data_IF_944778751418
#
_entry.id   IF_944778751418
#
_cell.length_a   1.000
_cell.length_b   1.000
_cell.length_c   1.000
_cell.angle_alpha   90.00
_cell.angle_beta   90.00
_cell.angle_gamma   90.00
#
_symmetry.space_group_name_H-M   'P 1'
#
loop_
_entity.id
_entity.type
_entity.pdbx_description
1 polymer ?
#
# COMPACT_ATOMS: atom_id res chain seq x y z
N UNK A 1 -29.99 -16.42 56.45
CA UNK A 1 -29.44 -15.20 56.62
C UNK A 1 -28.06 -14.53 56.24
N UNK A 2 -27.92 -13.54 54.85
CA UNK A 2 -26.34 -12.94 55.26
C UNK A 2 -26.71 -11.80 54.10
N UNK A 3 -26.83 -10.95 54.22
CA UNK A 3 -27.09 -9.56 53.28
C UNK A 3 -25.36 -9.16 53.18
N UNK A 4 -25.01 -9.51 51.65
CA UNK A 4 -23.76 -8.65 51.11
C UNK A 4 -24.01 -7.30 50.82
N UNK A 5 -23.17 -6.28 51.51
CA UNK A 5 -22.83 -4.76 51.07
C UNK A 5 -22.94 -4.79 49.85
N UNK A 6 -23.56 -3.80 49.27
CA UNK A 6 -22.65 -2.78 48.22
C UNK A 6 -21.58 -1.85 48.22
N UNK A 7 -20.25 -2.43 47.92
CA UNK A 7 -19.80 -1.28 47.56
C UNK A 7 -19.68 -0.33 46.56
N UNK A 8 -20.00 0.44 46.74
CA UNK A 8 -19.49 1.71 45.93
C UNK A 8 -18.31 1.90 45.62
N UNK A 9 -17.79 2.04 44.72
CA UNK A 9 -16.37 2.64 44.58
C UNK A 9 -15.79 3.66 44.55
N UNK A 10 -15.86 4.57 44.94
CA UNK A 10 -15.75 5.69 45.09
C UNK A 10 -14.29 6.36 44.44
N UNK A 11 -13.78 6.34 42.70
CA UNK A 11 -12.44 6.73 42.35
C UNK A 11 -12.54 8.44 42.99
N UNK A 12 -10.98 8.50 43.91
CA UNK A 12 -10.25 9.72 44.14
C UNK A 12 -9.07 9.82 43.39
N UNK A 13 -8.91 10.85 42.64
CA UNK A 13 -7.57 11.01 41.74
C UNK A 13 -6.65 11.74 42.57
N UNK A 14 -5.59 11.43 42.84
CA UNK A 14 -4.46 11.58 43.81
C UNK A 14 -3.54 12.52 43.01
N UNK A 15 -3.35 14.07 43.09
CA UNK A 15 -2.28 14.37 42.31
C UNK A 15 -1.20 15.07 43.26
N UNK A 16 0.07 14.08 42.89
CA UNK A 16 1.42 14.31 43.84
C UNK A 16 2.27 15.39 42.91
N UNK A 17 2.05 16.64 43.18
CA UNK A 17 3.22 17.54 42.92
C UNK A 17 4.47 17.08 44.02
N UNK A 18 5.80 16.82 43.63
CA UNK A 18 7.10 16.88 44.36
C UNK A 18 6.80 18.32 44.38
N UNK A 19 7.33 18.99 46.10
CA UNK A 19 7.74 19.74 46.29
C UNK A 19 9.12 19.84 46.84
N UNK A 20 10.09 20.77 46.38
CA UNK A 20 11.46 20.81 46.28
C UNK A 20 10.92 22.11 46.81
N UNK A 21 10.89 22.33 48.11
CA UNK A 21 11.08 23.75 49.19
C UNK A 21 12.31 23.68 49.77
N UNK A 22 13.28 24.64 49.19
CA UNK A 22 14.52 25.73 50.55
C UNK A 22 13.51 26.40 51.15
N UNK A 23 13.17 26.42 52.14
CA UNK A 23 13.00 27.73 53.39
C UNK A 23 14.33 27.73 54.00
N UNK A 24 14.11 29.51 53.12
CA UNK A 24 14.99 30.57 53.74
C UNK A 24 13.64 31.20 54.31
N UNK A 25 13.95 31.90 56.18
CA UNK A 25 12.60 32.73 56.62
C UNK A 25 12.75 33.63 56.11
N UNK A 26 10.81 33.93 56.10
CA UNK A 26 10.02 35.74 56.01
C UNK A 26 9.54 34.89 54.60
N UNK A 27 8.42 34.17 54.89
CA UNK A 27 6.88 34.09 53.79
C UNK A 27 6.60 34.48 52.76
N UNK A 28 7.49 34.35 51.83
CA UNK A 28 7.04 34.05 50.43
C UNK A 28 7.24 33.02 49.50
N UNK A 29 6.19 32.23 49.24
CA UNK A 29 6.51 31.30 48.30
C UNK A 29 6.56 31.63 46.84
N UNK A 30 7.68 31.56 45.97
CA UNK A 30 7.35 32.09 44.76
C UNK A 30 7.50 30.62 44.00
N UNK A 31 6.51 30.60 43.05
CA UNK A 31 6.35 29.62 42.31
C UNK A 31 6.73 29.78 40.41
N UNK A 32 7.60 29.37 40.41
CA UNK A 32 8.31 29.29 38.64
C UNK A 32 7.08 28.11 38.31
N UNK A 33 5.91 28.23 37.68
CA UNK A 33 5.51 26.98 37.11
C UNK A 33 6.50 26.34 35.56
N UNK A 34 7.28 24.92 36.11
CA UNK A 34 7.83 24.14 35.02
C UNK A 34 6.52 23.22 34.83
N UNK A 35 6.27 22.72 33.69
CA UNK A 35 5.78 22.29 33.45
C UNK A 35 5.20 20.33 33.56
N UNK A 36 4.28 19.94 33.83
CA UNK A 36 4.04 18.72 33.49
C UNK A 36 2.40 18.54 32.84
N UNK A 37 2.26 18.01 31.71
CA UNK A 37 0.86 17.41 31.03
C UNK A 37 -0.31 16.78 32.43
N UNK A 38 -1.11 16.95 32.31
CA UNK A 38 -2.16 15.89 32.80
C UNK A 38 -3.52 15.23 32.01
N UNK A 39 -3.59 14.66 32.08
CA UNK A 39 -4.99 14.07 31.13
C UNK A 39 -6.09 14.46 32.13
N UNK A 40 -7.55 14.68 31.12
CA UNK A 40 -8.73 14.77 31.91
C UNK A 40 -9.45 13.25 31.94
N UNK A 41 -10.99 13.55 32.75
CA UNK A 41 -11.79 12.74 32.99
C UNK A 41 -12.82 14.33 33.00
N UNK A 42 -13.96 13.78 32.61
CA UNK A 42 -15.53 14.33 31.98
C UNK A 42 -16.63 14.04 33.13
N UNK A 43 -17.33 14.46 33.63
CA UNK A 43 -18.49 14.81 33.94
C UNK A 43 -19.94 16.07 33.88
N UNK A 44 -20.90 15.48 33.43
CA UNK A 44 -21.91 15.46 32.75
C UNK A 44 -22.92 17.43 33.70
N UNK A 45 -23.28 18.04 32.98
CA UNK A 45 -24.19 19.25 33.14
C UNK A 45 -25.58 18.52 34.14
N UNK A 46 -26.30 18.84 35.15
CA UNK A 46 -27.47 19.89 34.31
C UNK A 46 -27.83 21.92 34.99
N UNK A 47 -28.21 22.22 33.78
CA UNK A 47 -28.74 23.30 33.46
C UNK A 47 -29.21 24.37 35.33
N UNK A 48 -29.39 25.07 35.14
CA UNK A 48 -30.77 26.72 35.27
C UNK A 48 -30.13 27.75 35.16
N UNK A 49 -31.11 28.63 33.65
CA UNK A 49 -31.82 29.65 34.04
C UNK A 49 -30.96 30.81 34.74
N UNK A 50 -31.42 32.06 33.80
CA UNK A 50 -31.44 33.42 34.16
C UNK A 50 -30.38 34.45 34.46
N UNK A 51 -30.48 35.87 34.47
CA UNK A 51 -31.20 36.68 33.40
C UNK A 51 -30.74 37.80 33.63
N UNK A 52 -30.62 38.76 32.53
CA UNK A 52 -30.25 40.51 32.92
C UNK A 52 -28.79 40.91 33.07
N UNK A 53 -28.37 41.94 33.20
CA UNK A 53 -28.90 42.74 32.01
C UNK A 53 -27.96 44.17 31.46
N UNK A 54 -27.44 44.69 30.65
CA UNK A 54 -26.60 45.67 30.23
C UNK A 54 -25.69 46.34 31.28
N UNK A 55 -25.02 47.30 30.68
CA UNK A 55 -24.47 48.80 29.63
C UNK A 55 -22.99 48.95 29.72
N UNK A 56 -22.56 49.48 28.81
CA UNK A 56 -22.41 51.04 29.04
C UNK A 56 -20.90 51.22 29.02
N UNK A 57 -19.38 51.25 28.59
CA UNK A 57 -19.33 52.40 27.98
C UNK A 57 -18.18 53.37 28.87
N UNK A 58 -17.12 53.54 29.10
CA UNK A 58 -16.87 54.96 27.80
C UNK A 58 -15.23 54.34 27.80
N UNK A 59 -15.15 55.28 26.45
CA UNK A 59 -13.76 55.67 25.68
C UNK A 59 -12.62 56.43 26.55
N UNK A 60 -11.17 56.28 25.74
CA UNK A 60 -10.73 57.69 25.65
C UNK A 60 -9.29 57.12 25.39
N UNK A 61 -8.73 56.96 24.44
CA UNK A 61 -7.87 58.19 23.48
C UNK A 61 -6.72 58.40 24.03
N UNK A 62 -5.26 58.88 23.83
CA UNK A 62 -5.15 58.51 22.62
C UNK A 62 -3.45 58.91 22.53
N UNK A 63 -2.49 58.91 21.10
CA UNK A 63 -1.47 59.67 20.82
C UNK A 63 -0.09 58.89 21.19
N UNK A 64 0.62 59.17 20.51
CA UNK A 64 1.77 60.04 19.18
C UNK A 64 2.64 58.93 18.63
N UNK A 65 2.40 59.03 17.36
CA UNK A 65 3.45 59.86 16.22
C UNK A 65 5.02 59.29 16.31
N UNK A 66 5.48 59.93 14.82
CA UNK A 66 6.77 60.01 14.29
C UNK A 66 7.26 58.44 13.96
N UNK A 67 7.97 58.77 12.92
CA UNK A 67 7.85 59.34 11.86
C UNK A 67 8.48 58.65 10.40
N UNK A 68 8.31 59.12 9.08
CA UNK A 68 8.53 58.95 8.17
C UNK A 68 9.80 58.84 7.66
N UNK A 69 10.05 57.88 6.47
CA UNK A 69 11.05 58.21 5.64
C UNK A 69 11.04 57.29 4.04
N UNK A 70 11.26 58.07 3.14
CA UNK A 70 10.65 57.40 1.50
C UNK A 70 12.41 57.44 1.24
N UNK A 71 13.02 56.58 0.56
CA UNK A 71 12.65 56.76 -1.16
C UNK A 71 13.32 55.18 -1.54
N UNK A 72 12.93 54.60 -2.63
CA UNK A 72 13.98 54.10 -4.04
C UNK A 72 15.00 54.28 -4.26
N UNK A 73 15.60 53.35 -4.73
CA UNK A 73 15.51 52.91 -6.30
C UNK A 73 16.24 51.57 -6.92
N UNK A 74 16.03 50.60 -8.11
CA UNK A 74 16.91 50.26 -9.40
C UNK A 74 17.07 49.08 -9.50
N UNK A 75 16.74 48.62 -10.26
CA UNK A 75 17.11 47.11 -10.89
C UNK A 75 18.16 47.22 -12.29
N UNK A 76 18.37 46.50 -13.10
CA UNK A 76 19.36 45.29 -12.55
C UNK A 76 20.64 45.02 -13.54
N UNK A 77 21.47 43.13 -13.97
CA UNK A 77 21.75 42.73 -15.18
C UNK A 77 23.20 41.90 -14.47
N UNK A 78 22.93 40.89 -15.65
CA UNK A 78 24.33 39.97 -15.10
C UNK A 78 24.26 38.62 -15.86
N UNK A 79 24.01 38.08 -17.35
CA UNK A 79 23.76 37.21 -17.61
C UNK A 79 25.34 36.53 -17.45
N UNK A 80 25.22 35.39 -17.84
CA UNK A 80 26.50 34.47 -18.62
C UNK A 80 25.76 32.98 -19.32
N UNK A 81 26.52 32.65 -20.37
CA UNK A 81 25.96 31.27 -21.07
C UNK A 81 27.14 30.89 -21.41
N UNK A 82 27.12 29.42 -22.07
CA UNK A 82 28.27 28.82 -23.00
C UNK A 82 27.88 27.47 -22.89
N UNK A 83 26.96 26.84 -24.24
CA UNK A 83 28.04 26.96 -25.56
C UNK A 83 28.56 25.60 -25.62
N UNK A 84 28.36 23.95 -25.38
CA UNK A 84 28.28 23.62 -26.99
C UNK A 84 29.83 23.19 -27.67
N UNK A 85 30.32 21.56 -28.08
CA UNK A 85 30.65 21.84 -29.05
C UNK A 85 30.35 19.93 -29.56
N UNK A 86 30.04 19.79 -30.20
CA UNK A 86 30.15 18.28 -31.25
C UNK A 86 30.96 18.40 -32.42
N UNK A 87 31.59 17.75 -33.48
CA UNK A 87 31.18 16.14 -33.95
C UNK A 87 32.58 15.07 -34.44
N UNK A 88 31.86 13.96 -34.41
CA UNK A 88 32.47 12.95 -35.60
C UNK A 88 33.77 12.09 -35.52
N UNK A 89 33.09 10.85 -36.57
CA UNK A 89 33.92 9.78 -37.02
C UNK A 89 35.32 8.45 -36.42
N UNK A 90 34.99 7.31 -36.40
CA UNK A 90 35.53 6.83 -37.40
C UNK A 90 35.15 5.19 -37.54
N UNK A 91 35.36 5.04 -38.70
CA UNK A 91 34.59 3.32 -38.96
C UNK A 91 35.98 2.16 -38.94
N UNK A 92 35.49 1.14 -39.59
CA UNK A 92 36.52 -0.18 -39.56
C UNK A 92 36.82 -1.14 -38.68
N UNK A 93 36.92 -2.45 -39.22
CA UNK A 93 36.58 -3.42 -39.56
C UNK A 93 37.32 -4.80 -39.37
N UNK A 94 36.60 -6.02 -39.51
CA UNK A 94 37.54 -7.36 -40.11
C UNK A 94 37.59 -8.59 -39.11
N UNK A 95 37.08 -9.15 -39.21
CA UNK A 95 37.38 -10.72 -38.79
C UNK A 95 36.89 -11.54 -38.75
N UNK A 96 36.56 -12.36 -39.83
CA UNK A 96 35.98 -13.83 -40.28
C UNK A 96 36.24 -14.25 -38.69
N UNK A 97 35.33 -15.61 -38.99
CA UNK A 97 35.37 -16.89 -38.70
C UNK A 97 34.08 -17.57 -39.37
N UNK A 98 34.19 -19.01 -40.51
CA UNK A 98 33.15 -19.70 -40.88
C UNK A 98 32.88 -20.60 -40.10
N UNK A 99 31.60 -21.44 -39.79
CA UNK A 99 31.43 -22.41 -40.05
C UNK A 99 30.21 -22.85 -41.03
N UNK A 100 30.46 -23.65 -41.50
CA UNK A 100 29.85 -24.84 -42.48
C UNK A 100 28.73 -25.54 -41.83
N UNK A 101 27.05 -25.75 -42.21
CA UNK A 101 26.48 -26.98 -42.44
C UNK A 101 25.62 -27.52 -43.44
N UNK A 102 25.65 -28.33 -43.89
CA UNK A 102 24.81 -28.82 -45.33
C UNK A 102 23.00 -28.64 -45.13
N UNK A 103 22.67 -28.27 -46.04
CA UNK A 103 21.26 -28.67 -45.92
C UNK A 103 20.75 -29.64 -47.18
N UNK A 104 20.54 -30.80 -47.28
CA UNK A 104 20.33 -31.23 -48.01
C UNK A 104 18.66 -31.51 -48.34
N UNK A 105 18.16 -30.44 -48.64
CA UNK A 105 16.52 -30.69 -49.09
C UNK A 105 16.22 -31.59 -50.20
N UNK A 106 15.35 -32.36 -50.35
CA UNK A 106 14.85 -32.87 -51.53
C UNK A 106 13.38 -32.20 -51.75
N UNK A 107 13.80 -31.83 -52.84
CA UNK A 107 12.44 -31.34 -53.55
C UNK A 107 11.45 -32.42 -54.91
N UNK A 108 10.94 -33.53 -54.83
CA UNK A 108 9.95 -33.75 -55.61
C UNK A 108 9.66 -33.15 -56.48
N UNK A 109 9.80 -33.24 -57.57
CA UNK A 109 8.06 -32.77 -58.90
C UNK A 109 7.95 -34.41 -59.92
N UNK A 110 6.76 -34.82 -59.52
CA UNK A 110 6.16 -35.26 -60.02
C UNK A 110 6.09 -35.36 -61.67
N UNK A 111 5.98 -36.10 -62.55
CA UNK A 111 4.99 -36.55 -63.28
C UNK A 111 5.12 -37.70 -64.87
N UNK A 112 3.78 -38.19 -64.73
CA UNK A 112 3.74 -39.11 -66.14
C UNK A 112 4.18 -40.26 -66.42
N UNK A 113 3.74 -41.67 -66.69
CA UNK A 113 2.52 -41.91 -67.71
C UNK A 113 2.96 -43.28 -68.26
N UNK A 114 1.94 -44.39 -68.32
CA UNK A 114 1.75 -45.59 -69.67
C UNK A 114 2.92 -46.40 -69.46
N UNK A 115 2.45 -47.51 -68.91
CA UNK A 115 2.08 -48.98 -69.54
C UNK A 115 3.25 -49.43 -70.74
N UNK A 116 3.74 -50.34 -70.89
CA UNK A 116 3.34 -51.66 -71.68
C UNK A 116 4.04 -53.23 -71.07
N UNK A 117 4.02 -54.11 -71.15
CA UNK A 117 3.75 -55.57 -70.77
C UNK A 117 5.35 -55.95 -70.56
N UNK A 118 6.01 -56.66 -70.11
CA UNK A 118 6.73 -58.59 -70.36
C UNK A 118 6.31 -59.46 -69.49
N UNK A 119 5.59 -60.64 -70.60
CA UNK A 119 5.34 -61.62 -69.86
C UNK A 119 6.30 -62.20 -69.30
N UNK A 120 6.72 -62.68 -68.16
CA UNK A 120 7.08 -64.02 -67.83
C UNK A 120 6.26 -64.85 -66.85
N UNK A 121 5.59 -65.92 -67.14
CA UNK A 121 5.14 -67.12 -66.34
C UNK A 121 6.51 -67.97 -66.18
N UNK A 122 6.47 -68.41 -64.83
CA UNK A 122 5.77 -69.40 -63.86
C UNK A 122 6.74 -69.67 -62.81
N UNK A 123 6.41 -69.48 -61.52
CA UNK A 123 6.31 -71.06 -60.79
C UNK A 123 5.33 -70.20 -59.29
N UNK A 124 4.32 -70.92 -59.55
CA UNK A 124 3.64 -71.14 -58.47
C UNK A 124 4.26 -71.77 -56.99
N UNK A 125 4.36 -70.84 -56.15
CA UNK A 125 4.27 -71.52 -54.73
C UNK A 125 3.13 -70.69 -54.20
N UNK A 126 1.76 -71.71 -53.67
CA UNK A 126 0.77 -71.28 -53.03
C UNK A 126 1.10 -71.43 -52.18
N UNK A 127 1.72 -69.87 -51.13
CA UNK A 127 2.01 -69.73 -49.76
C UNK A 127 0.75 -68.96 -49.66
N UNK A 128 -0.65 -69.59 -48.30
CA UNK A 128 -1.81 -69.01 -47.88
C UNK A 128 -1.11 -67.90 -47.55
N UNK A 129 -1.73 -66.72 -47.83
CA UNK A 129 -1.97 -65.58 -47.43
C UNK A 129 -2.59 -65.20 -46.39
N UNK A 130 -2.52 -65.59 -44.85
CA UNK A 130 -3.15 -65.59 -44.05
C UNK A 130 -3.33 -63.95 -43.98
N UNK A 131 -4.56 -63.63 -44.46
CA UNK A 131 -4.92 -62.19 -44.05
C UNK A 131 -4.63 -61.77 -42.70
N UNK A 132 -3.67 -61.53 -41.64
CA UNK A 132 -3.65 -61.24 -40.43
C UNK A 132 -4.75 -60.08 -40.55
N UNK A 133 -5.89 -60.69 -39.53
CA UNK A 133 -6.54 -59.57 -39.02
C UNK A 133 -5.77 -58.64 -38.23
N UNK A 134 -5.42 -57.06 -38.90
CA UNK A 134 -5.12 -56.64 -38.46
C UNK A 134 -6.38 -54.96 -37.59
N UNK A 135 -5.66 -54.66 -36.68
CA UNK A 135 -6.61 -53.43 -35.73
C UNK A 135 -5.89 -51.99 -35.38
N UNK A 136 -7.13 -51.18 -35.80
CA UNK A 136 -6.32 -49.74 -35.50
C UNK A 136 -6.65 -49.11 -34.52
N UNK A 137 -5.75 -48.71 -33.48
CA UNK A 137 -5.14 -47.63 -32.73
C UNK A 137 -5.14 -46.22 -32.83
N UNK A 138 -5.97 -45.78 -32.45
CA UNK A 138 -6.58 -44.30 -32.50
C UNK A 138 -5.97 -43.48 -31.28
N UNK A 139 -4.56 -42.51 -31.48
CA UNK A 139 -4.57 -41.62 -30.41
C UNK A 139 -5.37 -40.18 -29.89
N UNK A 140 -5.97 -40.22 -29.27
CA UNK A 140 -7.09 -38.98 -28.79
C UNK A 140 -6.09 -38.11 -27.98
N UNK A 141 -5.69 -36.78 -28.09
CA UNK A 141 -4.57 -35.63 -27.47
C UNK A 141 -5.22 -34.85 -26.95
N UNK A 142 -5.22 -34.71 -25.82
CA UNK A 142 -5.43 -33.57 -25.39
C UNK A 142 -4.57 -32.74 -24.49
N UNK A 143 -4.38 -31.49 -25.40
CA UNK A 143 -3.40 -30.63 -25.09
C UNK A 143 -2.04 -30.36 -25.46
N UNK A 144 -0.76 -30.18 -24.98
CA UNK A 144 0.67 -30.65 -26.19
C UNK A 144 1.17 -31.91 -25.96
N UNK A 145 0.94 -32.36 -27.15
CA UNK A 145 1.78 -34.20 -26.77
C UNK A 145 1.86 -34.01 -28.29
N UNK A 146 2.60 -35.27 -28.58
CA UNK A 146 3.31 -35.42 -29.87
C UNK A 146 3.51 -37.10 -29.59
N UNK A 147 2.83 -37.85 -30.41
CA UNK A 147 3.14 -40.00 -30.26
C UNK A 147 3.71 -40.16 -31.56
N UNK A 148 4.80 -40.60 -30.92
CA UNK A 148 5.66 -41.40 -31.63
C UNK A 148 5.78 -42.95 -31.65
N UNK A 149 5.06 -43.99 -33.03
CA UNK A 149 5.80 -45.11 -33.17
C UNK A 149 6.50 -45.50 -34.04
N UNK A 150 7.59 -46.50 -33.89
CA UNK A 150 8.86 -46.36 -34.45
C UNK A 150 9.82 -45.29 -34.69
N UNK A 151 9.88 -44.02 -33.60
CA UNK A 151 10.12 -42.58 -33.71
C UNK A 151 9.65 -41.60 -34.59
N UNK A 152 8.28 -42.29 -35.77
CA UNK A 152 7.70 -40.86 -35.91
C UNK A 152 5.99 -40.54 -35.79
N UNK A 153 5.94 -39.57 -36.01
CA UNK A 153 4.86 -38.50 -34.95
C UNK A 153 3.74 -39.12 -36.39
N UNK A 154 2.57 -39.73 -35.39
CA UNK A 154 1.52 -40.37 -35.75
C UNK A 154 0.08 -40.19 -35.20
N UNK A 155 -1.01 -40.37 -35.80
CA UNK A 155 -2.44 -40.19 -35.03
C UNK A 155 -2.89 -41.46 -34.88
N UNK A 156 -2.66 -42.21 -35.65
CA UNK A 156 -2.90 -43.66 -35.39
C UNK A 156 -2.34 -44.59 -35.82
N UNK A 157 -1.98 -46.38 -35.44
CA UNK A 157 -1.32 -47.25 -35.87
C UNK A 157 -1.78 -48.53 -36.17
N UNK A 158 -1.39 -49.05 -37.09
CA UNK A 158 -1.91 -50.74 -37.40
C UNK A 158 -1.46 -51.44 -36.50
N UNK A 159 -1.97 -52.68 -35.77
CA UNK A 159 -1.47 -53.58 -35.39
C UNK A 159 -1.84 -54.70 -35.28
N UNK A 160 -1.24 -55.49 -35.33
CA UNK A 160 -1.81 -57.47 -35.76
C UNK A 160 -2.30 -57.86 -34.65
N UNK A 161 -3.50 -58.27 -34.47
CA UNK A 161 -4.23 -59.61 -33.88
C UNK A 161 -3.33 -59.94 -32.69
N UNK A 162 -4.08 -60.20 -31.69
CA UNK A 162 -2.97 -60.45 -30.50
C UNK A 162 -1.21 -60.27 -29.88
N UNK A 163 -1.31 -59.17 -30.84
CA UNK A 163 -0.07 -58.12 -30.65
C UNK A 163 -0.09 -57.49 -30.19
N UNK A 164 1.94 -56.75 -29.54
CA UNK A 164 1.79 -55.91 -28.82
C UNK A 164 2.28 -54.58 -29.70
N UNK A 165 1.33 -53.02 -29.25
CA UNK A 165 2.22 -52.11 -30.32
C UNK A 165 2.76 -51.26 -29.09
N UNK A 166 4.42 -50.71 -29.55
CA UNK A 166 5.15 -49.80 -28.64
C UNK A 166 4.68 -48.49 -29.29
N UNK A 167 4.77 -47.41 -28.55
CA UNK A 167 4.88 -46.10 -28.85
C UNK A 167 5.40 -44.68 -27.77
N UNK A 168 5.79 -44.14 -28.14
CA UNK A 168 6.18 -43.00 -27.28
C UNK A 168 5.59 -41.73 -27.37
N UNK A 169 5.31 -41.05 -26.34
CA UNK A 169 4.73 -39.56 -25.69
C UNK A 169 5.53 -38.69 -25.35
N UNK A 170 5.82 -38.03 -26.45
CA UNK A 170 6.70 -36.59 -26.14
C UNK A 170 5.55 -35.33 -25.72
N UNK A 171 5.53 -34.88 -24.73
CA UNK A 171 4.70 -33.61 -24.07
C UNK A 171 5.96 -32.38 -25.04
N UNK A 172 4.34 -31.56 -25.47
CA UNK A 172 5.14 -29.84 -25.23
C UNK A 172 5.76 -29.23 -24.32
N UNK A 173 6.96 -28.00 -24.85
CA UNK A 173 7.50 -27.18 -23.91
C UNK A 173 6.37 -26.96 -22.44
N UNK A 174 6.77 -26.64 -21.45
CA UNK A 174 5.63 -26.42 -20.34
C UNK A 174 4.58 -27.15 -19.81
N UNK A 175 4.53 -28.44 -20.26
CA UNK A 175 3.46 -29.53 -20.46
C UNK A 175 4.54 -30.47 -19.46
N UNK A 176 3.46 -30.84 -19.14
CA UNK A 176 3.72 -32.66 -18.26
C UNK A 176 2.72 -33.61 -18.61
N UNK A 177 3.09 -34.56 -18.73
CA UNK A 177 1.89 -35.96 -18.86
C UNK A 177 1.42 -36.15 -17.55
N UNK A 178 -0.41 -35.91 -17.87
CA UNK A 178 -1.17 -36.26 -17.17
C UNK A 178 -1.40 -37.61 -16.73
N UNK A 179 -2.41 -38.15 -18.01
CA UNK A 179 -2.85 -39.21 -18.01
C UNK A 179 -2.37 -40.05 -19.41
N UNK A 180 -2.19 -41.70 -19.56
CA UNK A 180 -2.45 -42.25 -20.80
C UNK A 180 -3.56 -43.41 -20.31
N UNK A 181 -4.45 -43.24 -20.97
CA UNK A 181 -5.04 -44.45 -20.93
C UNK A 181 -5.76 -44.89 -22.28
N UNK A 182 -6.50 -46.56 -22.15
CA UNK A 182 -6.41 -47.44 -22.96
C UNK A 182 -7.99 -48.09 -22.37
N UNK A 183 -8.91 -48.20 -23.11
CA UNK A 183 -10.27 -48.47 -22.68
C UNK A 183 -10.59 -47.88 -20.83
N UNK A 184 -10.20 -46.96 -20.99
CA UNK A 184 -10.33 -46.51 -19.54
C UNK A 184 -9.52 -46.88 -18.27
N UNK A 185 -8.28 -47.73 -18.38
CA UNK A 185 -7.35 -48.02 -17.66
C UNK A 185 -6.17 -47.44 -18.17
N UNK A 186 -5.66 -47.24 -16.73
CA UNK A 186 -3.98 -46.38 -16.51
C UNK A 186 -2.67 -47.26 -17.80
N UNK A 187 -2.00 -46.87 -18.32
CA UNK A 187 -1.32 -47.22 -19.26
C UNK A 187 0.01 -47.16 -18.63
N UNK A 188 1.14 -48.06 -17.88
CA UNK A 188 2.32 -48.09 -16.74
C UNK A 188 3.46 -47.72 -18.44
N UNK A 189 4.65 -46.73 -17.99
CA UNK A 189 5.05 -46.71 -18.45
C UNK A 189 6.64 -46.69 -18.03
N UNK A 190 7.64 -46.81 -19.23
CA UNK A 190 8.99 -46.60 -18.89
C UNK A 190 9.71 -45.45 -19.32
N UNK A 191 9.84 -44.05 -18.84
CA UNK A 191 11.11 -43.08 -19.39
C UNK A 191 9.77 -42.87 -20.86
N UNK A 192 8.61 -42.58 -20.92
CA UNK A 192 7.76 -41.65 -21.29
C UNK A 192 7.38 -43.23 -22.84
N UNK A 193 7.58 -44.32 -22.44
CA UNK A 193 7.57 -45.26 -23.31
C UNK A 193 6.58 -46.66 -22.95
N UNK A 194 5.25 -46.59 -23.93
CA UNK A 194 4.34 -47.07 -23.56
C UNK A 194 4.14 -48.51 -23.69
N UNK A 195 3.56 -49.43 -23.20
CA UNK A 195 3.34 -51.16 -24.37
C UNK A 195 1.93 -51.24 -24.21
N UNK A 196 0.98 -51.50 -25.23
CA UNK A 196 -0.05 -52.06 -25.59
C UNK A 196 -0.37 -53.03 -25.64
N UNK A 197 -0.72 -53.42 -24.41
CA UNK A 197 -0.70 -55.39 -24.89
C UNK A 197 -1.91 -56.18 -25.17
N UNK A 198 -1.26 -57.07 -26.27
CA UNK A 198 -3.09 -58.15 -26.50
C UNK A 198 -3.72 -57.38 -27.62
N UNK A 199 -3.64 -56.72 -28.47
CA UNK A 199 -4.75 -56.21 -29.14
C UNK A 199 -5.86 -56.88 -29.94
N UNK A 200 -7.00 -57.01 -29.23
CA UNK A 200 -7.93 -57.79 -29.48
C UNK A 200 -9.46 -57.08 -30.56
N UNK A 201 -8.98 -55.48 -30.62
CA UNK A 201 -10.03 -55.08 -31.58
C UNK A 201 -9.38 -53.56 -31.88
N UNK A 202 -10.44 -52.66 -32.56
CA UNK A 202 -9.91 -51.12 -32.20
C UNK A 202 -9.76 -50.53 -31.37
N UNK A 203 -8.72 -49.56 -30.84
CA UNK A 203 -8.56 -49.36 -29.26
C UNK A 203 -8.37 -47.46 -29.85
N UNK A 204 -8.53 -47.02 -28.79
CA UNK A 204 -8.51 -45.79 -28.61
C UNK A 204 -7.74 -45.47 -26.82
N UNK A 205 -6.27 -45.02 -27.78
CA UNK A 205 -5.45 -44.57 -26.14
C UNK A 205 -6.07 -42.97 -26.14
N UNK A 206 -6.17 -42.68 -24.86
CA UNK A 206 -6.52 -41.20 -24.59
C UNK A 206 -5.11 -40.45 -23.76
N UNK A 207 -4.50 -39.53 -23.99
CA UNK A 207 -3.33 -38.59 -23.84
C UNK A 207 -3.85 -37.62 -23.42
N UNK A 208 -4.07 -37.72 -22.06
CA UNK A 208 -4.20 -36.13 -21.78
C UNK A 208 -2.58 -35.48 -20.84
N UNK A 209 -2.48 -34.13 -21.32
CA UNK A 209 -1.29 -33.35 -20.32
C UNK A 209 -1.71 -32.56 -19.37
N UNK A 210 -1.26 -31.46 -18.64
CA UNK A 210 -1.37 -30.86 -18.01
C UNK A 210 0.36 -29.79 -18.17
N UNK A 211 0.07 -28.51 -17.61
CA UNK A 211 0.85 -27.87 -17.36
C UNK A 211 1.93 -27.87 -16.05
N UNK A 212 3.46 -28.07 -16.53
CA UNK A 212 3.83 -28.36 -14.98
C UNK A 212 4.61 -27.47 -14.65
N UNK A 213 3.80 -27.48 -13.61
CA UNK A 213 4.19 -26.54 -11.88
C UNK A 213 5.81 -26.59 -11.99
N UNK A 214 6.54 -26.24 -12.61
CA UNK A 214 7.82 -26.15 -12.18
C UNK A 214 7.71 -25.14 -11.05
N UNK A 215 7.95 -25.46 -9.84
CA UNK A 215 8.14 -24.34 -9.07
C UNK A 215 10.13 -23.68 -9.00
N UNK A 216 10.00 -23.03 -10.27
CA UNK A 216 10.91 -21.94 -10.39
C UNK A 216 10.89 -20.70 -9.39
N UNK A 217 12.32 -20.24 -8.74
CA UNK A 217 12.58 -19.56 -8.22
C UNK A 217 12.43 -18.26 -8.86
N UNK A 218 11.67 -17.36 -8.91
CA UNK A 218 11.45 -15.66 -9.42
C UNK A 218 12.74 -15.29 -10.32
N UNK A 219 13.95 -14.96 -8.95
CA UNK A 219 15.39 -14.52 -9.11
C UNK A 219 15.72 -15.51 -10.54
N UNK A 220 15.59 -16.95 -10.80
CA UNK A 220 16.29 -18.03 -11.85
C UNK A 220 15.44 -17.42 -13.01
N UNK A 221 14.03 -16.91 -13.27
CA UNK A 221 13.20 -16.81 -14.25
C UNK A 221 13.95 -15.07 -14.77
N UNK A 222 13.85 -14.53 -14.32
CA UNK A 222 14.48 -13.57 -14.26
C UNK A 222 15.72 -12.99 -14.95
N UNK A 223 16.55 -13.93 -14.37
CA UNK A 223 17.95 -13.92 -14.85
C UNK A 223 17.85 -14.98 -16.14
N UNK A 224 16.97 -15.67 -16.55
CA UNK A 224 17.39 -16.43 -17.71
C UNK A 224 16.91 -15.75 -19.22
N UNK A 225 15.75 -14.79 -18.86
CA UNK A 225 15.15 -13.95 -20.18
C UNK A 225 15.05 -12.10 -19.60
N UNK A 226 15.74 -11.86 -19.74
CA UNK A 226 15.71 -10.64 -18.73
C UNK A 226 15.32 -9.39 -19.97
N UNK A 227 15.41 -9.79 -21.01
CA UNK A 227 14.94 -8.67 -22.28
C UNK A 227 13.28 -8.79 -22.49
N UNK A 228 13.01 -9.67 -21.74
CA UNK A 228 11.59 -10.35 -22.26
C UNK A 228 10.48 -9.53 -21.86
N UNK A 229 9.31 -9.15 -22.36
CA UNK A 229 8.15 -8.17 -22.06
C UNK A 229 6.76 -9.41 -22.04
N UNK A 230 5.76 -8.61 -21.28
CA UNK A 230 4.76 -9.53 -20.47
C UNK A 230 3.46 -8.58 -21.12
N UNK A 231 2.33 -9.37 -22.10
CA UNK A 231 1.35 -8.29 -21.89
C UNK A 231 0.48 -8.28 -20.99
N UNK A 232 0.06 -7.14 -20.31
CA UNK A 232 -0.62 -6.73 -19.08
C UNK A 232 -2.07 -5.57 -19.44
N UNK A 233 -2.86 -5.61 -18.15
CA UNK A 233 -3.87 -4.83 -18.78
C UNK A 233 -3.51 -3.29 -17.75
N UNK A 234 -3.37 -1.99 -18.32
CA UNK A 234 -3.60 -0.95 -17.60
C UNK A 234 -5.54 -0.92 -16.81
N UNK A 235 -5.84 -0.48 -15.79
CA UNK A 235 -6.92 0.03 -15.16
C UNK A 235 -6.84 1.13 -14.23
N UNK A 236 -8.01 2.13 -14.46
CA UNK A 236 -7.97 3.28 -13.58
C UNK A 236 -7.21 4.56 -14.32
N UNK A 237 -6.81 4.48 -15.21
CA UNK A 237 -5.70 5.62 -15.45
C UNK A 237 -6.51 6.50 -16.81
N UNK A 238 -7.87 6.11 -17.04
CA UNK A 238 -8.95 6.41 -17.97
C UNK A 238 -8.48 6.28 -19.03
N UNK A 239 -7.80 7.95 -19.90
CA UNK A 239 -7.78 7.26 -21.42
C UNK A 239 -6.42 6.09 -21.83
N UNK A 240 -5.59 6.10 -20.76
CA UNK A 240 -4.57 5.53 -20.69
C UNK A 240 -4.84 3.87 -20.57
N UNK A 241 -5.91 3.45 -20.26
CA UNK A 241 -6.60 2.07 -19.83
C UNK A 241 -6.60 1.23 -21.12
N UNK A 242 -5.83 0.01 -20.86
CA UNK A 242 -5.64 -1.16 -22.06
C UNK A 242 -4.52 -1.47 -22.15
N UNK A 243 -4.16 -2.08 -23.21
CA UNK A 243 -3.33 -3.25 -23.15
C UNK A 243 -1.81 -2.62 -23.27
N UNK A 244 -0.83 -2.83 -22.16
CA UNK A 244 0.83 -2.47 -22.04
C UNK A 244 1.70 -3.28 -22.37
N UNK A 245 2.57 -3.39 -23.27
CA UNK A 245 4.12 -4.65 -22.66
C UNK A 245 4.81 -3.86 -21.52
N UNK A 246 4.91 -4.35 -20.59
CA UNK A 246 5.55 -4.68 -19.24
C UNK A 246 7.18 -4.92 -19.55
N UNK A 247 8.00 -4.82 -19.20
CA UNK A 247 9.59 -5.39 -19.12
C UNK A 247 9.42 -6.13 -17.85
N UNK A 248 9.80 -7.59 -18.31
CA UNK A 248 9.82 -8.29 -16.90
C UNK A 248 11.12 -7.88 -16.11
N UNK A 249 10.50 -8.09 -14.80
CA UNK A 249 11.50 -7.60 -13.36
C UNK A 249 10.53 -7.12 -12.42
N UNK A 250 10.41 -6.50 -10.97
CA UNK A 250 9.74 -5.66 -10.52
C UNK A 250 8.65 -4.89 -10.64
N UNK A 251 7.42 -5.14 -11.17
CA UNK A 251 6.35 -4.77 -11.23
C UNK A 251 6.17 -3.19 -10.77
N UNK A 252 6.55 -2.76 -9.97
CA UNK A 252 6.70 -0.77 -9.19
C UNK A 252 7.68 -0.41 -10.74
N UNK A 253 8.51 -0.98 -10.67
CA UNK A 253 9.94 -0.33 -11.31
C UNK A 253 9.81 -0.17 -13.09
N UNK A 254 9.18 -1.09 -13.53
CA UNK A 254 8.44 -0.78 -14.65
C UNK A 254 7.22 -0.23 -14.97
N UNK A 255 6.10 -0.15 -14.37
CA UNK A 255 5.05 0.20 -14.52
C UNK A 255 5.35 1.56 -15.42
N UNK A 256 4.37 1.70 -16.27
CA UNK A 256 4.54 2.88 -17.11
C UNK A 256 3.97 4.28 -16.01
N UNK A 257 4.20 5.39 -16.50
CA UNK A 257 4.03 6.52 -15.33
C UNK A 257 3.09 7.37 -16.74
N UNK A 258 2.03 7.77 -15.87
CA UNK A 258 0.58 8.66 -16.29
C UNK A 258 0.71 10.01 -15.96
N UNK A 259 0.63 11.04 -16.53
CA UNK A 259 0.59 12.38 -15.77
C UNK A 259 -1.01 12.15 -15.32
N UNK A 260 -0.75 12.61 -13.97
CA UNK A 260 -1.78 12.44 -13.20
C UNK A 260 -2.37 11.71 -12.81
N UNK A 261 -1.55 10.29 -12.77
CA UNK A 261 -2.01 8.85 -11.75
C UNK A 261 -0.68 8.36 -11.11
N UNK A 262 -1.37 7.40 -10.20
CA UNK A 262 0.06 6.87 -9.49
C UNK A 262 -0.20 5.09 -9.66
N UNK A 263 0.57 4.77 -10.13
CA UNK A 263 0.77 3.02 -9.75
C UNK A 263 -0.09 2.68 -8.21
N UNK A 264 -1.02 1.90 -8.55
CA UNK A 264 -1.40 1.38 -6.58
C UNK A 264 -0.77 0.15 -6.57
N UNK A 265 -0.82 -0.93 -6.95
CA UNK A 265 -0.38 -2.64 -7.24
C UNK A 265 -0.96 -2.75 -8.54
N UNK A 266 -0.38 -4.01 -8.53
CA UNK A 266 -0.61 -5.20 -9.89
C UNK A 266 -1.47 -6.13 -8.87
N UNK A 267 -2.69 -6.57 -9.93
CA UNK A 267 -3.02 -8.35 -9.25
C UNK A 267 -3.21 -9.19 -10.44
N UNK A 268 -3.24 -10.29 -10.32
CA UNK A 268 -3.69 -11.84 -10.92
C UNK A 268 -5.12 -12.24 -10.21
N UNK A 269 -6.16 -11.69 -10.82
CA UNK A 269 -7.76 -11.95 -10.21
C UNK A 269 -7.77 -10.87 -8.96
N UNK A 270 -7.68 -11.86 -7.14
CA UNK A 270 -7.27 -10.78 -5.99
C UNK A 270 -6.29 -11.26 -5.94
N UNK A 271 -4.97 -11.93 -6.22
CA UNK A 271 -3.47 -12.16 -5.78
C UNK A 271 -3.10 -10.65 -5.81
N UNK A 272 -2.50 -10.05 -4.92
CA UNK A 272 -1.65 -8.87 -5.53
C UNK A 272 -0.06 -9.40 -6.14
N UNK A 273 0.96 -8.91 -6.72
CA UNK A 273 2.06 -9.80 -7.33
C UNK A 273 2.62 -8.59 -6.98
N UNK A 274 3.93 -8.69 -7.43
CA UNK A 274 5.72 -8.15 -7.25
C UNK A 274 6.18 -7.97 -8.33
N UNK A 275 6.66 -9.22 -9.12
CA UNK A 275 7.19 -9.57 -10.01
C UNK A 275 6.81 -10.15 -11.48
N UNK A 276 7.17 -10.05 -12.57
CA UNK A 276 6.47 -10.81 -13.73
C UNK A 276 7.91 -11.26 -14.30
N UNK A 277 8.12 -12.58 -15.01
CA UNK A 277 9.01 -13.33 -15.83
C UNK A 277 8.30 -14.00 -16.77
N UNK A 278 9.47 -14.38 -17.82
CA UNK A 278 8.90 -15.35 -18.86
C UNK A 278 10.30 -16.24 -19.27
N UNK A 279 9.98 -17.43 -18.58
CA UNK A 279 10.86 -19.01 -18.60
C UNK A 279 10.01 -19.72 -19.32
N UNK A 280 11.30 -20.11 -20.60
CA UNK A 280 10.28 -21.17 -21.54
C UNK A 280 9.37 -21.11 -22.27
N UNK A 281 9.17 -19.83 -22.57
CA UNK A 281 7.58 -19.18 -23.02
C UNK A 281 6.30 -19.06 -22.37
N UNK A 282 6.77 -19.35 -20.89
CA UNK A 282 5.65 -19.27 -20.19
C UNK A 282 5.57 -17.93 -18.81
N UNK A 283 4.53 -17.45 -18.83
CA UNK A 283 4.66 -16.25 -17.86
C UNK A 283 4.87 -16.49 -16.76
N UNK A 284 5.32 -16.32 -15.72
CA UNK A 284 5.38 -16.09 -14.58
C UNK A 284 5.06 -14.83 -13.71
N UNK A 285 4.55 -14.92 -12.56
CA UNK A 285 4.20 -14.17 -11.67
C UNK A 285 4.81 -14.08 -10.31
N UNK A 286 5.06 -13.65 -9.15
CA UNK A 286 5.15 -13.60 -7.59
C UNK A 286 4.01 -13.62 -7.05
N UNK A 287 3.36 -13.73 -6.14
CA UNK A 287 2.08 -13.74 -4.93
C UNK A 287 3.22 -13.06 -3.74
N UNK A 288 2.23 -11.56 -3.05
CA UNK A 288 3.18 -10.73 -2.52
C UNK A 288 4.81 -10.84 -2.45
N UNK A 289 5.27 -10.97 -1.48
CA UNK A 289 6.74 -10.61 -1.06
C UNK A 289 7.45 -12.16 -1.17
N UNK A 290 6.80 -13.09 -1.80
CA UNK A 290 7.53 -14.17 -2.32
C UNK A 290 8.51 -14.51 -3.35
N UNK A 291 9.69 -15.23 -3.69
CA UNK A 291 10.51 -15.09 -4.46
C UNK A 291 10.00 -16.38 -5.12
N UNK A 292 8.86 -16.67 -5.18
CA UNK A 292 8.56 -18.27 -6.03
C UNK A 292 7.64 -17.56 -7.58
N UNK A 293 7.80 -18.05 -8.31
CA UNK A 293 7.14 -18.26 -9.34
C UNK A 293 5.97 -19.09 -9.56
N UNK A 294 4.98 -18.01 -9.99
CA UNK A 294 3.62 -19.06 -9.95
C UNK A 294 3.26 -18.85 -11.78
N UNK A 295 2.94 -20.03 -12.45
CA UNK A 295 2.41 -19.76 -13.90
C UNK A 295 1.28 -19.02 -14.49
N UNK A 296 1.12 -18.00 -14.94
CA UNK A 296 -0.40 -17.82 -15.33
C UNK A 296 -0.63 -18.27 -16.35
N UNK A 297 -2.40 -18.98 -15.88
CA UNK A 297 -2.46 -19.79 -16.17
C UNK A 297 -3.49 -19.21 -17.49
N UNK A 298 -3.66 -19.87 -18.81
CA UNK A 298 -4.48 -19.65 -19.71
C UNK A 298 -6.07 -19.10 -19.12
N UNK A 299 -5.88 -17.45 -20.12
CA UNK A 299 -7.10 -17.08 -19.71
C UNK A 299 -7.49 -15.83 -18.30
N UNK A 300 -6.12 -16.18 -17.82
CA UNK A 300 -5.53 -14.97 -16.97
C UNK A 300 -4.67 -13.83 -17.31
N UNK A 301 -5.31 -12.61 -16.76
CA UNK A 301 -4.75 -11.23 -16.98
C UNK A 301 -3.83 -10.50 -15.63
N UNK A 302 -2.82 -10.20 -15.79
CA UNK A 302 -2.07 -8.90 -15.25
C UNK A 302 -2.86 -7.56 -15.12
N UNK A 303 -2.97 -7.63 -14.11
CA UNK A 303 -3.67 -6.22 -14.36
C UNK A 303 -2.63 -5.14 -13.70
N UNK A 304 -2.71 -3.92 -13.97
CA UNK A 304 -1.81 -2.91 -13.37
C UNK A 304 -3.04 -1.88 -12.85
N UNK A 305 -3.25 -1.53 -11.46
CA UNK A 305 -4.28 -0.55 -11.44
C UNK A 305 -3.76 0.43 -10.95
N UNK A 306 -4.10 1.99 -11.37
CA UNK A 306 -3.84 3.58 -11.23
C UNK A 306 -4.53 3.62 -10.16
N UNK A 307 -4.83 4.65 -9.81
CA UNK A 307 -5.35 6.00 -9.37
C UNK A 307 -5.04 7.42 -9.71
N UNK A 308 -6.19 8.22 -10.02
CA UNK A 308 -5.67 9.36 -10.28
C UNK A 308 -5.39 10.51 -9.35
N UNK A 309 -4.53 11.83 -9.44
CA UNK A 309 -3.94 12.56 -8.42
C UNK A 309 -5.07 13.39 -8.27
N UNK A 310 -5.89 13.46 -9.46
CA UNK A 310 -7.03 14.99 -9.26
C UNK A 310 -8.15 14.17 -8.40
N UNK A 311 -8.05 12.76 -8.22
CA UNK A 311 -9.02 12.46 -6.59
C UNK A 311 -8.41 13.23 -5.57
N UNK A 312 -7.47 13.47 -5.25
CA UNK A 312 -6.92 13.92 -4.37
C UNK A 312 -6.96 15.88 -3.88
N UNK A 313 -7.23 16.01 -2.81
CA UNK A 313 -7.37 18.01 -2.94
C UNK A 313 -6.51 18.20 -1.78
N UNK A 314 -5.92 19.13 -1.93
CA UNK A 314 -4.63 19.49 -1.15
C UNK A 314 -5.29 20.65 -0.03
N UNK A 315 -4.79 19.99 1.52
CA UNK A 315 -4.72 20.69 2.69
C UNK A 315 -3.90 21.65 2.65
N UNK A 316 -4.25 22.93 3.26
CA UNK A 316 -2.85 23.82 3.57
C UNK A 316 -3.52 24.33 5.12
N UNK A 317 -2.40 24.22 6.17
CA UNK A 317 -2.59 24.78 7.38
C UNK A 317 -2.07 26.17 7.66
N UNK A 318 -2.66 27.24 8.36
CA UNK A 318 -2.12 28.43 8.41
C UNK A 318 -2.75 28.56 9.96
N UNK A 319 -1.56 29.06 10.45
CA UNK A 319 -1.75 29.50 12.42
C UNK A 319 -1.32 31.10 12.31
N UNK A 320 -2.41 31.47 13.14
CA UNK A 320 -2.48 32.70 13.20
C UNK A 320 -2.68 33.31 15.05
N UNK A 321 -2.00 34.65 15.48
CA UNK A 321 -1.97 34.84 16.88
C UNK A 321 -2.36 36.44 16.66
N UNK A 322 -3.80 36.73 16.96
CA UNK A 322 -4.80 38.09 16.98
C UNK A 322 -4.15 38.42 15.29
N UNK A 323 -4.66 37.99 14.38
CA UNK A 323 -4.74 38.24 12.89
C UNK A 323 -3.36 37.39 12.19
N UNK A 324 -2.01 37.98 13.08
CA UNK A 324 -0.84 38.12 12.24
C UNK A 324 -0.16 36.26 12.34
N UNK A 325 0.60 35.91 11.07
CA UNK A 325 0.96 34.79 10.80
C UNK A 325 1.72 34.53 11.96
N UNK A 326 1.58 33.22 13.16
CA UNK A 326 2.32 33.06 13.87
C UNK A 326 2.03 31.54 14.35
N UNK A 327 3.27 30.75 14.61
CA UNK A 327 3.08 29.16 15.71
C UNK A 327 3.01 29.46 16.64
N UNK A 328 3.04 30.63 17.48
CA UNK A 328 3.14 30.90 19.01
C UNK A 328 2.06 29.99 19.61
N UNK A 329 0.78 30.03 19.34
CA UNK A 329 -0.18 30.17 19.74
C UNK A 329 -0.85 28.52 19.86
N UNK A 330 -0.40 27.94 19.02
CA UNK A 330 -0.70 26.28 18.89
C UNK A 330 -0.34 25.40 17.88
N UNK A 331 -0.20 24.54 17.36
CA UNK A 331 0.04 23.19 16.44
C UNK A 331 -1.35 23.13 15.44
N UNK A 332 -1.30 22.65 14.87
CA UNK A 332 -2.59 21.97 13.78
C UNK A 332 -2.39 20.62 13.50
N UNK A 333 -2.79 19.17 13.44
CA UNK A 333 -2.49 18.19 13.00
C UNK A 333 -3.27 17.60 12.06
N UNK A 334 -2.83 17.17 10.99
CA UNK A 334 -4.00 16.72 9.77
C UNK A 334 -3.18 16.51 8.49
N UNK A 335 -4.08 15.14 7.62
CA UNK A 335 -3.30 15.07 6.29
C UNK A 335 -3.16 16.23 5.48
N UNK A 336 -2.37 15.99 4.78
CA UNK A 336 -1.91 16.95 3.30
C UNK A 336 -2.23 17.00 2.35
N UNK A 337 -2.99 15.78 2.20
CA UNK A 337 -4.05 14.92 0.97
C UNK A 337 -5.03 14.37 1.80
N UNK A 338 -6.42 14.72 0.89
CA UNK A 338 -7.45 13.96 1.25
C UNK A 338 -8.17 13.88 0.02
N UNK A 339 -9.31 12.25 -0.23
CA UNK A 339 -9.86 12.24 -1.58
C UNK A 339 -10.93 13.13 -1.28
N UNK A 340 -11.05 13.44 -2.65
CA UNK A 340 -12.46 14.02 -3.36
C UNK A 340 -13.59 13.26 -2.65
N UNK A 341 -14.54 14.17 -2.05
CA UNK A 341 -15.84 13.97 -1.42
C UNK A 341 -15.50 13.08 -0.38
N UNK A 342 -14.53 13.02 -0.01
CA UNK A 342 -13.97 12.21 1.42
C UNK A 342 -13.91 13.19 2.66
N UNK A 343 -13.90 13.04 4.01
CA UNK A 343 -14.07 14.01 5.16
C UNK A 343 -12.50 14.26 5.44
N UNK A 344 -12.07 15.79 5.59
CA UNK A 344 -11.00 16.02 5.99
C UNK A 344 -11.59 16.11 7.63
N UNK A 345 -10.35 15.13 8.72
CA UNK A 345 -10.43 15.43 9.83
C UNK A 345 -8.97 15.94 10.17
N UNK A 346 -9.07 17.40 11.11
CA UNK A 346 -7.47 17.54 11.69
C UNK A 346 -7.81 17.87 13.08
N UNK A 347 -6.66 17.89 13.89
CA UNK A 347 -6.47 18.46 15.23
C UNK A 347 -6.04 19.89 15.56
N UNK A 348 -6.45 20.43 16.26
CA UNK A 348 -5.97 21.73 17.17
C UNK A 348 -5.58 21.44 18.47
N UNK A 349 -4.45 22.03 18.86
CA UNK A 349 -3.63 22.04 20.48
C UNK A 349 -3.34 23.50 20.68
N UNK A 350 -3.05 24.36 21.37
CA UNK A 350 -2.87 25.44 21.66
C UNK A 350 -2.23 25.48 22.71
N UNK A 351 -1.14 26.56 22.99
CA UNK A 351 0.21 26.33 23.52
C UNK A 351 -0.75 27.04 24.63
N UNK A 352 -0.10 27.31 26.00
CA UNK A 352 0.15 27.33 27.15
C UNK A 352 -0.33 29.12 27.02
N UNK A 353 -1.36 30.13 27.52
CA UNK A 353 -1.35 31.26 27.89
C UNK A 353 -2.07 31.83 26.60
N UNK A 354 -2.49 30.62 25.64
CA UNK A 354 -3.72 31.19 24.33
C UNK A 354 -4.57 30.26 24.78
N UNK A 355 -5.91 30.80 23.82
CA UNK A 355 -7.31 30.12 23.05
C UNK A 355 -7.14 29.78 22.07
N UNK A 356 -7.80 28.95 21.15
CA UNK A 356 -8.68 29.40 19.90
C UNK A 356 -9.78 30.16 20.13
N UNK A 357 -9.04 31.47 19.18
CA UNK A 357 -9.99 32.01 18.85
C UNK A 357 -11.21 31.90 18.00
N UNK A 358 -10.80 31.43 16.45
CA UNK A 358 -11.84 31.06 15.52
C UNK A 358 -10.95 29.87 14.72
N UNK A 359 -11.28 28.92 13.82
CA UNK A 359 -11.02 27.73 12.94
C UNK A 359 -11.90 28.45 11.71
N UNK A 360 -11.11 28.90 10.53
CA UNK A 360 -11.89 28.98 9.11
C UNK A 360 -11.11 27.65 8.23
N UNK A 361 -12.04 27.47 7.37
CA UNK A 361 -11.93 26.32 6.63
C UNK A 361 -12.49 27.42 5.26
N UNK A 362 -11.60 27.61 3.99
CA UNK A 362 -12.35 28.49 2.63
C UNK A 362 -12.63 29.74 3.25
N UNK A 363 -12.14 30.07 4.60
CA UNK A 363 -12.59 31.50 4.83
C UNK A 363 -14.04 31.41 5.96
N UNK A 364 -14.48 30.02 5.82
CA UNK A 364 -15.98 30.03 6.77
C UNK A 364 -15.35 29.32 7.66
N UNK A 365 -15.95 29.94 8.80
CA UNK A 365 -15.56 29.56 10.25
C UNK A 365 -16.32 27.98 10.92
N UNK A 366 -15.97 27.08 11.08
CA UNK A 366 -16.44 25.91 12.01
C UNK A 366 -16.59 25.83 13.29
N UNK A 367 -17.11 24.66 13.70
CA UNK A 367 -16.68 24.35 15.15
C UNK A 367 -16.74 23.27 15.22
N UNK A 368 -15.43 23.36 16.18
CA UNK A 368 -14.78 22.29 17.04
C UNK A 368 -15.11 20.73 17.71
N UNK A 369 -15.07 20.25 18.21
CA UNK A 369 -15.36 18.94 19.02
C UNK A 369 -14.00 18.62 19.80
N UNK A 370 -14.59 19.55 21.64
CA UNK A 370 -13.48 19.40 22.69
C UNK A 370 -13.48 17.88 23.16
N UNK A 371 -11.72 17.86 22.49
CA UNK A 371 -11.19 16.45 23.32
C UNK A 371 -10.54 16.94 24.79
N UNK A 372 -9.85 17.97 25.27
CA UNK A 372 -9.23 18.41 26.78
C UNK A 372 -9.46 19.44 26.48
N UNK A 373 -8.74 20.49 27.81
CA UNK A 373 -8.91 21.68 27.91
C UNK A 373 -7.89 22.65 26.49
N UNK A 374 -6.55 21.62 26.08
CA UNK A 374 -5.87 22.03 25.53
C UNK A 374 -6.35 21.82 23.89
N UNK A 375 -7.17 20.70 23.41
CA UNK A 375 -7.07 20.19 22.17
C UNK A 375 -8.68 19.38 21.42
N UNK A 376 -8.60 20.20 20.53
CA UNK A 376 -10.14 20.38 19.75
C UNK A 376 -9.81 19.38 18.21
N UNK A 377 -10.66 18.81 17.83
CA UNK A 377 -10.80 18.02 16.56
C UNK A 377 -11.68 19.06 15.70
N UNK A 378 -11.60 19.00 14.39
CA UNK A 378 -12.60 19.38 13.53
C UNK A 378 -12.43 18.55 12.14
N UNK A 379 -13.69 18.33 11.61
CA UNK A 379 -14.55 17.86 10.63
C UNK A 379 -14.96 18.51 9.22
N UNK A 380 -14.66 18.89 8.21
CA UNK A 380 -14.90 18.97 6.91
C UNK A 380 -16.04 17.97 6.28
N UNK A 381 -16.96 17.53 6.16
CA UNK A 381 -17.67 16.57 5.35
C UNK A 381 -17.24 16.74 4.21
N UNK A 382 -17.53 15.39 3.25
CA UNK A 382 -17.00 15.37 1.85
C UNK A 382 -16.92 16.57 1.41
N UNK A 383 -15.48 17.02 1.04
CA UNK A 383 -14.50 17.88 0.89
C UNK A 383 -14.37 17.74 -0.79
N UNK A 384 -14.94 18.85 -0.99
CA UNK A 384 -14.90 18.44 -2.84
C UNK A 384 -13.92 19.95 -3.66
N UNK A 385 -13.15 20.37 -3.12
CA UNK A 385 -12.35 21.32 -3.96
C UNK A 385 -11.04 21.74 -2.32
N UNK A 386 -9.83 22.00 -2.99
CA UNK A 386 -8.79 22.23 -2.01
C UNK A 386 -9.39 22.83 -0.74
N UNK A 387 -8.46 22.54 0.55
CA UNK A 387 -8.80 22.93 1.74
C UNK A 387 -7.75 23.94 2.56
N UNK A 388 -7.95 25.20 2.70
CA UNK A 388 -7.21 26.37 3.60
C UNK A 388 -7.84 26.22 4.70
N UNK A 389 -7.29 25.60 5.76
CA UNK A 389 -7.45 25.84 7.44
C UNK A 389 -6.20 26.83 7.87
N UNK A 390 -7.69 27.48 8.31
CA UNK A 390 -7.11 28.75 9.16
C UNK A 390 -7.47 28.37 10.32
N UNK A 391 -6.79 28.85 11.89
CA UNK A 391 -7.03 28.70 12.71
C UNK A 391 -6.18 30.27 13.47
N UNK A 392 -6.94 30.56 14.25
CA UNK A 392 -6.48 31.84 14.61
C UNK A 392 -6.95 31.62 16.47
N UNK A 393 -5.56 32.01 17.12
CA UNK A 393 -5.21 31.84 18.42
C UNK A 393 -5.43 33.44 18.92
N UNK A 394 -5.61 33.14 20.53
CA UNK A 394 -5.75 34.82 21.33
C UNK A 394 -5.45 34.59 22.37
N UNK A 395 -4.27 35.65 22.49
CA UNK A 395 -3.61 35.51 24.18
C UNK A 395 -4.70 35.80 25.30
N UNK A 396 -4.42 34.94 25.87
CA UNK A 396 -5.42 34.54 27.17
C UNK A 396 -4.36 36.28 28.08
N UNK A 397 -5.35 36.87 28.10
CA UNK A 397 -4.89 38.74 29.05
C UNK A 397 -4.74 38.09 30.34
N UNK A 398 -6.06 37.30 31.12
CA UNK A 398 -6.23 36.85 32.64
C UNK A 398 -6.58 35.42 32.75
N UNK A 399 -5.54 35.05 34.42
CA UNK A 399 -6.47 34.14 34.38
C UNK A 399 -7.29 34.00 35.52
N UNK A 400 -7.94 32.74 35.91
CA UNK A 400 -9.12 32.76 37.49
C UNK A 400 -8.48 31.68 38.39
N UNK A 401 -8.01 32.43 39.67
CA UNK A 401 -7.41 31.26 40.81
C UNK A 401 -8.61 30.85 41.31
N UNK A 402 -9.03 29.00 41.46
CA UNK A 402 -10.57 28.97 42.47
C UNK A 402 -8.75 27.62 43.17
N UNK A 403 -9.53 27.56 44.65
CA UNK A 403 -9.56 26.77 45.34
C UNK A 403 -10.44 26.52 46.36
N UNK A 404 -10.40 24.94 47.26
CA UNK A 404 -11.10 25.00 47.82
C UNK A 404 -9.90 24.56 49.43
N UNK A 405 -10.30 25.15 50.47
CA UNK A 405 -9.58 25.14 51.66
C UNK A 405 -10.28 24.04 52.57
N UNK A 406 -11.55 23.27 51.87
CA UNK A 406 -11.61 22.03 52.77
C UNK A 406 -10.65 21.39 51.93
N UNK A 407 -10.07 21.26 51.31
CA UNK A 407 -9.22 20.25 50.62
C UNK A 407 -7.56 20.11 50.66
N UNK A 408 -7.40 21.61 51.71
CA UNK A 408 -5.85 21.62 52.11
C UNK A 408 -5.77 21.11 53.65
N UNK A 409 -4.61 20.11 54.13
CA UNK A 409 -4.59 19.03 55.16
C UNK A 409 -4.47 20.23 56.13
N UNK A 410 -3.57 20.74 55.90
CA UNK A 410 -2.37 21.81 57.19
C UNK A 410 -2.88 23.16 56.60
N UNK A 411 -3.62 24.25 57.08
CA UNK A 411 -3.88 25.56 57.24
C UNK A 411 -4.82 25.86 55.81
N UNK A 412 -4.86 26.92 55.86
CA UNK A 412 -5.45 27.59 54.55
C UNK A 412 -4.92 28.55 53.79
N UNK A 413 -5.20 28.88 52.78
CA UNK A 413 -5.06 29.56 51.20
C UNK A 413 -6.22 31.56 51.86
N UNK A 414 -5.43 31.87 51.96
CA UNK A 414 -6.39 33.61 52.94
C UNK A 414 -5.91 34.68 51.71
N UNK A 415 -5.24 34.20 50.85
CA UNK A 415 -5.10 35.75 50.04
C UNK A 415 -4.60 35.01 48.60
N UNK A 416 -4.69 35.79 47.70
CA UNK A 416 -6.00 36.03 46.96
C UNK A 416 -7.04 35.40 47.49
N UNK A 417 -8.46 35.90 47.44
CA UNK A 417 -9.47 34.94 47.46
C UNK A 417 -10.24 33.76 46.20
N UNK A 418 -10.10 32.74 46.30
CA UNK A 418 -10.98 32.20 45.36
C UNK A 418 -11.71 32.95 44.21
N UNK A 419 -11.54 32.70 43.39
CA UNK A 419 -12.23 33.23 41.84
C UNK A 419 -11.47 34.71 41.98
N UNK A 420 -10.31 35.11 42.28
CA UNK A 420 -9.56 35.88 42.30
C UNK A 420 -8.97 36.30 40.51
N UNK A 421 -9.00 36.84 39.84
CA UNK A 421 -8.29 36.73 38.58
C UNK A 421 -6.70 37.77 38.83
N UNK A 422 -6.12 37.41 37.91
CA UNK A 422 -4.77 37.76 37.73
C UNK A 422 -4.11 37.95 35.99
N UNK A 423 -3.60 38.92 35.51
CA UNK A 423 -2.61 39.21 34.53
C UNK A 423 -2.24 37.98 34.20
N UNK A 424 -1.94 37.77 32.44
CA UNK A 424 -0.78 37.04 31.83
C UNK A 424 0.64 37.28 31.71
N UNK A 425 1.30 36.56 32.57
CA UNK A 425 2.28 36.88 33.07
C UNK A 425 2.80 37.49 34.72
N UNK A 426 1.68 37.59 35.36
CA UNK A 426 1.73 38.16 36.72
C UNK A 426 2.20 36.80 37.89
N UNK A 427 3.04 37.66 38.73
CA UNK A 427 3.45 36.73 39.66
C UNK A 427 2.31 36.52 40.43
N UNK A 428 1.65 35.34 40.66
CA UNK A 428 0.40 35.07 41.75
C UNK A 428 1.22 34.60 42.99
N UNK A 429 0.99 35.69 44.19
CA UNK A 429 1.47 35.42 45.35
C UNK A 429 0.29 34.90 46.30
N UNK A 430 0.72 33.97 46.97
CA UNK A 430 -0.35 33.27 47.76
C UNK A 430 -0.12 33.55 49.38
N UNK A 431 -0.62 33.98 49.76
CA UNK A 431 -0.56 33.84 51.70
C UNK A 431 -1.24 32.73 52.23
N UNK A 432 -0.60 32.14 52.93
CA UNK A 432 -1.03 30.47 53.53
C UNK A 432 -0.56 30.93 54.99
N UNK A 433 -1.77 30.47 55.76
CA UNK A 433 -1.74 30.24 57.27
C UNK A 433 -1.88 28.94 57.39
N UNK A 434 -0.91 28.44 58.59
CA UNK A 434 -0.70 27.40 58.96
C UNK A 434 -2.25 27.29 60.45
N UNK A 435 -2.51 26.08 60.21
CA UNK A 435 -3.09 25.89 61.75
C UNK A 435 -2.48 25.45 62.83
N UNK A 436 -2.40 26.44 63.69
CA UNK A 436 -1.59 26.24 65.13
C UNK A 436 -2.53 25.63 66.04
N UNK A 437 -1.86 24.24 65.84
CA UNK A 437 -2.68 22.94 66.44
C UNK A 437 -2.05 22.08 66.21
N UNK A 438 -1.40 21.80 65.77
CA UNK A 438 -0.10 20.49 65.99
C UNK A 438 1.09 20.93 66.79
N UNK A 439 1.38 20.73 67.85
CA UNK A 439 2.18 20.06 68.73
C UNK A 439 2.45 19.31 68.21
N UNK A 440 4.22 19.28 67.78
CA UNK A 440 5.06 18.38 66.99
C UNK A 440 5.24 17.61 68.17
N UNK A 441 4.84 15.97 68.39
CA UNK A 441 4.66 14.73 69.05
C UNK A 441 6.50 14.86 69.46
N UNK A 442 6.19 15.40 70.75
CA UNK A 442 7.72 15.06 71.62
C UNK A 442 8.11 13.41 71.56
N UNK A 443 8.79 12.95 70.63
CA UNK A 443 9.35 11.68 70.06
C UNK A 443 9.83 11.13 71.86
N UNK A 444 8.99 10.47 72.91
CA UNK A 444 10.16 9.79 74.21
C UNK A 444 10.50 8.64 73.39
N UNK A 445 11.68 8.91 73.47
CA UNK A 445 12.88 7.78 73.25
C UNK A 445 12.82 7.13 74.65
N UNK A 446 12.70 5.73 74.50
CA UNK A 446 13.09 4.65 74.90
C UNK A 446 12.62 3.36 74.24
#
# INVERSE_FOLDING_TARGET
>A
MKKAKSLQRLWAFLLVFVLAATTLGNDSITVTAAEVESAAEISSEPASDANEDKTEEVTSAASSDSSENEESSEVPEGTQTSETDEPEETTEAGGENTETESEITAVSTEDELETEETVTEDVTETSENEKKDTFMVSFDVSGEAVIKVNGEAVASAEAEKDSDLSFQVETGKGYRLKSVTADGADLESSDGSYILKNIQGDTTVSVETEQAAQRLLMRNILRANPEESVTVRISGADDNDGSFLLPVGEIKENAPSFAGYNFVEAKVEQDTIQYVGVYEDIVYYSVGESDAGTILENGREIVLFYESDSSNLNVTYITKVNDTLSSDGGSVTGPEKIKKDSDLTFRVEFNRGYVIDNVKVNGTIINGTKVTDYKWDYTVQKADQDQEVTVTFKKVNSYKLTYSNNEIRQGNITSPNSGSSFGNGETLKLTLVSDSGHQDGEGTGS
#
